data_IF_946894921707
#
_entry.id   IF_946894921707
#
_cell.length_a   1.000
_cell.length_b   1.000
_cell.length_c   1.000
_cell.angle_alpha   90.00
_cell.angle_beta   90.00
_cell.angle_gamma   90.00
#
_symmetry.space_group_name_H-M   'P 1'
#
loop_
_entity.id
_entity.type
_entity.pdbx_description
1 polymer ?
#
# COMPACT_ATOMS: atom_id res chain seq x y z
N UNK A 1 -7.87 -18.59 15.52
CA UNK A 1 -7.05 -18.10 14.11
C UNK A 1 -6.63 -19.09 13.29
N UNK A 2 -6.79 -18.92 12.15
CA UNK A 2 -6.31 -19.44 10.75
C UNK A 2 -4.71 -19.49 10.63
N UNK A 3 -3.68 -20.17 10.72
CA UNK A 3 -2.10 -20.22 10.30
C UNK A 3 -2.31 -20.69 8.75
N UNK A 4 -1.08 -19.72 8.40
CA UNK A 4 -1.02 -19.53 6.86
C UNK A 4 0.57 -20.29 7.10
N UNK A 5 0.56 -21.25 6.31
CA UNK A 5 2.21 -21.80 6.04
C UNK A 5 3.10 -20.91 5.02
N UNK A 6 4.35 -20.18 5.64
CA UNK A 6 5.67 -19.80 4.54
C UNK A 6 6.48 -20.70 4.11
N UNK A 7 6.78 -21.15 2.46
CA UNK A 7 7.27 -22.08 1.94
C UNK A 7 8.42 -21.13 1.10
N UNK A 8 9.49 -21.20 1.44
CA UNK A 8 10.43 -20.64 0.39
C UNK A 8 11.72 -21.24 -0.10
N UNK A 9 12.33 -21.77 -1.32
CA UNK A 9 14.01 -22.07 -1.15
C UNK A 9 14.68 -21.42 -1.71
N UNK A 10 15.98 -21.28 -0.73
CA UNK A 10 17.09 -20.54 -1.47
C UNK A 10 18.16 -21.33 -1.17
N UNK A 11 18.92 -20.81 -1.62
CA UNK A 11 20.48 -21.47 -1.52
C UNK A 11 21.31 -21.82 -0.49
N UNK A 12 22.14 -22.57 -0.35
CA UNK A 12 22.99 -22.58 1.22
C UNK A 12 23.44 -20.98 1.45
N UNK A 13 24.11 -20.67 0.29
CA UNK A 13 24.96 -19.43 0.68
C UNK A 13 23.93 -17.99 1.30
N UNK A 14 22.42 -18.03 0.94
CA UNK A 14 21.07 -17.21 1.11
C UNK A 14 21.09 -17.80 2.37
N UNK A 15 20.88 -18.82 2.83
CA UNK A 15 20.47 -19.09 4.51
C UNK A 15 21.54 -19.28 5.13
N UNK A 16 22.57 -19.46 4.97
CA UNK A 16 23.90 -18.95 5.95
C UNK A 16 24.07 -17.29 5.77
N UNK A 17 23.49 -16.72 5.31
CA UNK A 17 23.63 -14.90 5.33
C UNK A 17 22.27 -14.63 6.29
N UNK A 18 21.36 -15.43 6.40
CA UNK A 18 20.07 -14.96 6.99
C UNK A 18 20.38 -15.44 8.14
N UNK A 19 20.49 -16.82 8.49
CA UNK A 19 21.01 -17.31 9.83
C UNK A 19 22.02 -16.66 10.38
N UNK A 20 22.98 -15.60 9.92
CA UNK A 20 24.26 -15.10 10.45
C UNK A 20 23.42 -13.34 11.08
N UNK A 21 22.51 -12.68 9.95
CA UNK A 21 21.95 -11.57 10.25
C UNK A 21 20.74 -11.78 11.27
N UNK A 22 20.06 -13.19 11.57
CA UNK A 22 19.36 -13.41 12.61
C UNK A 22 19.93 -13.60 13.52
N UNK A 23 21.20 -14.40 13.53
CA UNK A 23 21.62 -13.82 15.19
C UNK A 23 22.48 -13.14 15.39
N UNK A 24 23.30 -11.92 14.88
CA UNK A 24 23.46 -10.63 15.34
C UNK A 24 21.74 -9.79 15.61
N UNK A 25 20.81 -10.16 15.09
CA UNK A 25 19.88 -9.10 16.17
C UNK A 25 19.27 -10.26 17.17
N UNK A 26 19.71 -10.94 17.81
CA UNK A 26 19.31 -11.71 18.71
C UNK A 26 18.15 -12.80 18.75
N UNK A 27 17.72 -13.21 17.24
CA UNK A 27 16.14 -13.70 17.28
C UNK A 27 16.69 -14.64 15.72
N UNK A 28 15.70 -15.61 16.10
CA UNK A 28 15.56 -16.68 15.34
C UNK A 28 15.10 -16.58 14.07
N UNK A 29 16.07 -17.82 12.76
CA UNK A 29 16.00 -17.52 11.72
C UNK A 29 14.49 -17.04 10.94
N UNK A 30 13.68 -17.68 10.99
CA UNK A 30 12.17 -17.57 10.86
C UNK A 30 11.47 -16.47 11.33
N UNK A 31 11.53 -15.91 12.88
CA UNK A 31 11.42 -14.55 13.06
C UNK A 31 12.07 -13.46 11.93
N UNK A 32 13.29 -13.46 12.50
CA UNK A 32 14.25 -12.28 11.35
C UNK A 32 13.53 -12.62 9.75
N UNK A 33 13.27 -13.43 9.17
CA UNK A 33 12.70 -13.83 8.10
C UNK A 33 11.15 -13.48 7.78
N UNK A 34 10.29 -13.41 8.65
CA UNK A 34 9.04 -13.34 8.66
C UNK A 34 8.77 -11.72 8.61
N UNK A 35 9.37 -10.93 10.07
CA UNK A 35 9.54 -9.96 10.25
C UNK A 35 10.10 -8.38 8.74
N UNK A 36 11.56 -9.40 8.38
CA UNK A 36 11.88 -8.74 7.54
C UNK A 36 10.85 -8.38 6.36
N UNK A 37 10.37 -9.71 5.68
CA UNK A 37 9.03 -9.74 4.94
C UNK A 37 7.89 -8.46 5.26
N UNK A 38 7.74 -8.55 6.43
CA UNK A 38 6.54 -7.83 6.99
C UNK A 38 6.83 -6.43 6.71
N UNK A 39 7.86 -6.21 7.30
CA UNK A 39 8.45 -4.26 6.69
C UNK A 39 8.70 -4.03 5.44
N UNK A 40 8.86 -5.22 4.77
CA UNK A 40 8.79 -4.35 3.55
C UNK A 40 7.78 -4.57 2.81
N UNK A 41 6.76 -5.49 2.97
CA UNK A 41 5.27 -5.65 2.71
C UNK A 41 4.52 -4.17 2.99
N UNK A 42 4.82 -4.06 3.79
CA UNK A 42 3.82 -2.69 4.67
C UNK A 42 4.44 -1.72 4.05
N UNK A 43 5.46 -1.16 3.71
CA UNK A 43 6.12 -0.24 3.11
C UNK A 43 5.86 -0.57 1.66
N UNK A 44 5.44 -1.70 1.19
CA UNK A 44 5.23 -1.36 -0.48
C UNK A 44 3.76 -1.34 -0.50
N UNK A 45 3.22 -1.68 0.61
CA UNK A 45 1.65 -1.60 0.49
C UNK A 45 1.65 0.26 0.02
N UNK A 46 1.59 0.55 1.59
CA UNK A 46 1.69 1.72 1.71
C UNK A 46 2.14 2.64 0.87
N UNK A 47 3.59 2.41 0.11
CA UNK A 47 3.72 3.14 -1.36
C UNK A 47 2.65 3.64 -2.01
N UNK A 48 2.32 2.26 -2.66
CA UNK A 48 1.22 1.63 -3.69
C UNK A 48 -0.39 2.26 -3.21
N UNK A 49 -0.60 1.80 -2.15
CA UNK A 49 -2.61 2.45 -1.54
C UNK A 49 -2.55 3.67 -0.95
N UNK A 50 -1.49 4.22 -0.47
CA UNK A 50 -1.50 5.42 0.72
C UNK A 50 -0.98 6.84 -0.13
N UNK A 51 -2.01 7.89 -0.49
CA UNK A 51 -1.74 8.91 -1.68
C UNK A 51 -1.48 9.93 0.19
N UNK A 52 0.30 10.29 -0.17
CA UNK A 52 0.61 10.92 1.19
C UNK A 52 0.57 12.37 0.68
N UNK A 53 -0.60 13.31 1.37
CA UNK A 53 -0.57 14.75 1.13
C UNK A 53 0.10 15.58 2.03
N UNK A 54 0.43 16.43 1.44
CA UNK A 54 1.19 17.72 2.26
C UNK A 54 -0.24 18.47 3.17
N UNK A 55 0.10 19.19 4.50
CA UNK A 55 -0.52 19.66 5.25
C UNK A 55 -1.62 20.57 4.65
N UNK A 56 -1.29 21.56 3.39
CA UNK A 56 -2.00 21.95 2.65
C UNK A 56 -3.32 21.10 1.78
N UNK A 57 -2.47 20.08 1.06
CA UNK A 57 -3.27 19.49 0.39
C UNK A 57 -4.57 18.69 1.21
N UNK A 58 -4.09 18.15 2.53
CA UNK A 58 -5.10 17.74 3.19
C UNK A 58 -5.82 18.46 3.46
N UNK A 59 -6.17 19.80 3.52
CA UNK A 59 -6.67 20.83 4.26
C UNK A 59 -7.65 21.18 2.64
N UNK A 60 -7.12 21.42 1.65
CA UNK A 60 -7.53 21.81 0.21
C UNK A 60 -8.67 20.06 -0.31
N UNK A 61 -8.08 19.26 0.49
CA UNK A 61 -9.23 17.00 0.06
C UNK A 61 -9.95 17.65 0.76
N UNK A 62 -9.66 18.15 2.25
CA UNK A 62 -10.91 17.74 3.39
C UNK A 62 -12.06 18.78 3.30
N UNK A 63 -11.86 20.00 2.57
CA UNK A 63 -12.15 20.99 2.60
C UNK A 63 -13.24 20.90 1.01
N UNK A 64 -12.78 20.30 0.26
CA UNK A 64 -13.46 20.06 -0.98
C UNK A 64 -14.28 18.50 -0.81
N UNK A 65 -14.28 17.91 0.24
CA UNK A 65 -15.78 16.86 0.64
C UNK A 65 -16.55 17.48 1.59
N UNK A 66 -16.32 18.38 2.79
CA UNK A 66 -16.86 18.97 3.18
C UNK A 66 -18.01 20.05 3.04
N UNK A 67 -17.49 20.72 1.32
CA UNK A 67 -18.34 22.01 0.70
C UNK A 67 -17.79 21.53 -0.73
N UNK A 68 -18.61 20.51 -1.31
CA UNK A 68 -17.99 20.21 -2.49
C UNK A 68 -18.22 21.33 -3.71
N UNK A 69 -17.30 21.56 -4.64
CA UNK A 69 -17.38 22.53 -5.08
C UNK A 69 -18.24 22.04 -6.48
N UNK A 70 -19.51 22.54 -7.11
CA UNK A 70 -20.06 22.81 -8.37
C UNK A 70 -19.31 22.03 -9.59
N UNK A 71 -19.94 20.95 -10.26
CA UNK A 71 -19.11 20.98 -11.90
C UNK A 71 -18.98 21.91 -12.07
N UNK A 72 -17.53 22.13 -13.16
CA UNK A 72 -17.45 22.87 -14.06
C UNK A 72 -18.26 23.10 -15.52
N UNK A 73 -18.01 23.59 -16.83
CA UNK A 73 -18.95 23.01 -17.64
C UNK A 73 -18.48 22.03 -18.88
N UNK A 74 -16.86 21.74 -18.67
CA UNK A 74 -16.56 20.64 -18.88
C UNK A 74 -17.01 19.30 -18.10
N UNK A 75 -16.96 18.95 -16.63
CA UNK A 75 -17.42 18.22 -16.00
C UNK A 75 -19.03 18.19 -16.31
N UNK A 76 -19.69 19.22 -16.57
CA UNK A 76 -21.32 18.98 -16.78
C UNK A 76 -21.49 18.36 -18.24
N UNK A 77 -20.61 18.58 -18.97
CA UNK A 77 -20.37 17.92 -20.39
C UNK A 77 -20.35 16.53 -20.78
N UNK A 78 -19.07 16.15 -19.72
CA UNK A 78 -18.67 14.58 -19.40
C UNK A 78 -19.29 14.13 -18.55
N UNK A 79 -20.33 14.58 -18.11
CA UNK A 79 -21.59 14.00 -17.15
C UNK A 79 -22.57 13.67 -18.38
N UNK A 80 -23.48 14.52 -18.68
CA UNK A 80 -23.73 14.33 -19.98
C UNK A 80 -23.99 13.39 -21.13
N UNK A 81 -22.42 13.30 -21.37
CA UNK A 81 -22.02 12.40 -21.85
C UNK A 81 -22.01 10.68 -21.46
N UNK A 82 -21.62 10.76 -20.06
CA UNK A 82 -21.29 9.36 -19.47
C UNK A 82 -23.05 8.94 -19.43
N UNK A 83 -24.05 9.59 -18.73
CA UNK A 83 -25.64 9.24 -19.14
C UNK A 83 -26.42 9.03 -20.90
N UNK A 84 -25.79 9.41 -21.76
CA UNK A 84 -25.81 8.59 -22.62
C UNK A 84 -25.58 7.31 -23.28
N UNK A 85 -24.52 7.39 -23.30
CA UNK A 85 -23.18 6.37 -22.90
C UNK A 85 -23.61 4.89 -22.02
N UNK A 86 -23.60 5.24 -21.42
CA UNK A 86 -24.17 4.11 -20.46
C UNK A 86 -25.39 3.56 -19.79
N UNK A 87 -26.14 4.53 -20.61
CA UNK A 87 -27.83 4.19 -20.16
C UNK A 87 -28.39 4.45 -19.13
N UNK A 88 -28.08 5.42 -18.50
CA UNK A 88 -29.33 5.79 -17.06
C UNK A 88 -30.23 6.52 -17.79
#
# INVERSE_FOLDING_TARGET
MATARFEARVSPEIHLLLKRAAALEGRSLSDFVISSALSVAKKTVEQNDILHLTVNDQMLFANSLIDPPSPNAAMQKALSLSTELLGE
#
